data_IF_362664928299
#
_entry.id   IF_362664928299
#
_cell.length_a   1.000
_cell.length_b   1.000
_cell.length_c   1.000
_cell.angle_alpha   90.00
_cell.angle_beta   90.00
_cell.angle_gamma   90.00
#
_symmetry.space_group_name_H-M   'P 1'
#
loop_
_entity.id
_entity.type
_entity.pdbx_description
1 polymer ?
#
# COMPACT_ATOMS: atom_id res chain seq x y z
N UNK A 1 52.43 7.03 -2.70
CA UNK A 1 51.14 5.72 -3.59
C UNK A 1 50.62 5.19 -2.82
N UNK A 2 51.27 4.10 -1.52
CA UNK A 2 50.18 3.35 -0.51
C UNK A 2 49.21 4.15 0.35
N UNK A 3 49.49 5.16 0.69
CA UNK A 3 48.59 6.30 1.73
C UNK A 3 47.46 6.47 0.68
N UNK A 4 47.25 7.04 -0.01
CA UNK A 4 46.72 7.29 -1.43
C UNK A 4 45.59 6.17 -1.86
N UNK A 5 46.44 5.43 -2.18
CA UNK A 5 44.90 4.01 -2.28
C UNK A 5 44.56 3.44 -1.28
N UNK A 6 44.95 3.52 0.26
CA UNK A 6 44.29 3.59 1.47
C UNK A 6 42.98 4.36 1.74
N UNK A 7 43.35 6.21 1.35
CA UNK A 7 42.21 6.75 1.47
C UNK A 7 41.35 6.42 -0.04
N UNK A 8 41.80 6.72 -0.85
CA UNK A 8 40.27 6.21 -1.82
C UNK A 8 39.87 4.58 -1.57
N UNK A 9 40.27 3.77 -1.40
CA UNK A 9 39.91 2.55 -0.67
C UNK A 9 38.58 2.89 0.66
N UNK A 10 38.89 3.60 1.43
CA UNK A 10 38.10 4.46 2.63
C UNK A 10 37.03 5.21 2.38
N UNK A 11 37.11 5.93 1.02
CA UNK A 11 36.23 6.79 0.73
C UNK A 11 35.12 6.22 0.10
N UNK A 12 35.59 4.71 -1.15
CA UNK A 12 34.57 4.14 -1.77
C UNK A 12 34.13 3.09 -1.00
N UNK A 13 34.43 2.63 0.06
CA UNK A 13 33.55 1.84 1.27
C UNK A 13 32.59 2.55 1.76
N UNK A 14 33.00 3.90 2.05
CA UNK A 14 32.10 4.96 2.94
C UNK A 14 31.06 5.09 1.89
N UNK A 15 31.42 5.53 0.55
CA UNK A 15 30.68 5.73 -0.17
C UNK A 15 29.33 4.51 -0.64
N UNK A 16 29.66 3.19 -0.28
CA UNK A 16 28.94 2.23 -0.46
C UNK A 16 28.25 2.02 0.59
N UNK A 17 28.41 2.41 1.74
CA UNK A 17 27.40 2.35 3.09
C UNK A 17 26.59 3.39 3.01
N UNK A 18 27.23 4.50 2.58
CA UNK A 18 25.79 5.87 2.18
C UNK A 18 24.70 5.11 1.07
N UNK A 19 24.98 3.98 0.35
CA UNK A 19 24.29 4.09 -0.64
C UNK A 19 23.26 2.38 -0.55
N UNK A 20 23.82 2.22 1.14
CA UNK A 20 22.50 0.99 1.71
C UNK A 20 21.36 1.44 1.43
N UNK A 21 20.52 1.30 0.94
CA UNK A 21 19.54 0.85 0.46
C UNK A 21 18.45 0.60 1.36
N UNK A 22 17.27 1.88 2.05
CA UNK A 22 16.75 1.41 2.98
C UNK A 22 15.74 0.06 2.36
N UNK A 23 15.94 -0.71 2.14
CA UNK A 23 15.16 -2.22 1.55
C UNK A 23 14.78 -2.61 2.76
N UNK A 24 13.64 -1.70 3.15
CA UNK A 24 12.25 -2.66 3.83
C UNK A 24 11.71 -3.95 3.63
N UNK A 25 11.76 -4.90 4.44
CA UNK A 25 10.86 -5.86 4.00
C UNK A 25 9.88 -5.62 3.68
N UNK A 26 8.86 -6.43 2.66
CA UNK A 26 7.58 -6.59 2.40
C UNK A 26 6.83 -6.48 3.66
N UNK A 27 5.59 -5.75 4.52
CA UNK A 27 4.92 -5.80 5.38
C UNK A 27 4.67 -8.10 5.76
N UNK A 28 4.54 -8.40 7.08
CA UNK A 28 4.33 -9.62 6.96
C UNK A 28 2.56 -9.80 7.11
N UNK A 29 1.86 -9.20 6.50
CA UNK A 29 0.36 -9.09 6.55
C UNK A 29 0.01 -8.74 5.10
N UNK A 30 -1.52 -9.38 5.31
CA UNK A 30 -2.79 -9.72 3.96
C UNK A 30 -3.40 -8.64 4.62
N UNK A 31 -3.60 -7.64 3.08
CA UNK A 31 -5.30 -6.76 2.89
C UNK A 31 -5.76 -7.57 2.33
N UNK A 32 -7.03 -7.55 3.00
CA UNK A 32 -8.43 -7.95 2.41
C UNK A 32 -8.90 -6.94 1.47
N UNK A 33 -9.21 -7.19 0.27
CA UNK A 33 -9.35 -5.76 -0.52
C UNK A 33 -10.71 -6.20 -1.47
N UNK A 34 -11.84 -5.77 -0.69
CA UNK A 34 -12.84 -5.53 -1.65
C UNK A 34 -13.64 -4.02 -2.36
N UNK A 35 -14.52 -4.14 -3.22
CA UNK A 35 -14.72 -2.71 -4.25
C UNK A 35 -16.24 -3.12 -4.00
N UNK A 36 -17.11 -2.20 -3.40
CA UNK A 36 -18.40 -1.95 -3.14
C UNK A 36 -18.85 -0.91 -4.42
N UNK A 37 -19.51 -1.05 -5.30
CA UNK A 37 -19.39 -0.03 -6.82
C UNK A 37 -20.94 0.39 -7.17
N UNK A 38 -21.30 1.56 -6.68
CA UNK A 38 -22.91 2.27 -7.09
C UNK A 38 -22.23 2.64 -8.29
N UNK A 39 -23.33 2.71 -8.93
CA UNK A 39 -23.36 3.04 -10.56
C UNK A 39 -24.77 4.18 -10.52
N UNK A 40 -24.42 5.26 -10.92
CA UNK A 40 -25.02 6.54 -10.58
C UNK A 40 -25.77 6.59 -12.30
N UNK A 41 -26.82 7.56 -12.11
CA UNK A 41 -27.75 7.82 -13.44
C UNK A 41 -27.16 9.43 -14.40
N UNK A 42 -26.23 9.63 -13.79
CA UNK A 42 -25.12 10.92 -14.73
C UNK A 42 -24.18 10.09 -14.79
N UNK A 43 -23.56 8.52 -15.25
CA UNK A 43 -22.57 7.84 -15.27
C UNK A 43 -21.30 7.98 -14.83
N UNK A 44 -21.32 8.11 -13.61
CA UNK A 44 -20.66 8.17 -12.53
C UNK A 44 -20.75 6.81 -11.78
N UNK A 45 -19.86 6.18 -11.39
CA UNK A 45 -19.50 5.27 -10.28
C UNK A 45 -19.00 5.66 -8.89
N UNK A 46 -19.33 5.46 -7.99
CA UNK A 46 -19.05 5.63 -6.85
C UNK A 46 -18.20 4.00 -6.54
N UNK A 47 -17.02 4.54 -5.90
CA UNK A 47 -16.01 3.20 -5.46
C UNK A 47 -15.58 2.92 -3.57
N UNK A 48 -16.60 2.27 -3.23
CA UNK A 48 -16.23 2.49 -1.52
C UNK A 48 -15.54 0.77 -2.10
N UNK A 49 -13.84 1.19 -1.11
CA UNK A 49 -12.70 0.26 -0.60
C UNK A 49 -12.76 0.15 0.81
N UNK A 50 -13.11 -1.27 0.87
CA UNK A 50 -12.82 -2.32 1.89
C UNK A 50 -11.47 -2.69 2.24
N UNK A 51 -11.04 -2.17 3.16
CA UNK A 51 -9.70 -2.48 3.80
C UNK A 51 -9.76 -3.25 5.09
N UNK A 52 -9.16 -4.88 4.93
CA UNK A 52 -9.16 -5.12 6.63
C UNK A 52 -7.74 -5.89 6.63
N UNK A 53 -6.55 -5.42 7.30
CA UNK A 53 -5.71 -6.16 7.60
C UNK A 53 -5.52 -7.23 8.74
N UNK A 54 -4.74 -8.26 7.84
CA UNK A 54 -4.96 -9.66 8.70
C UNK A 54 -3.29 -9.96 8.59
N UNK A 55 -3.47 -10.77 9.92
CA UNK A 55 -1.76 -11.71 9.88
C UNK A 55 -1.66 -12.75 8.49
N UNK A 56 -0.34 -13.80 8.57
CA UNK A 56 -0.97 -14.43 7.81
C UNK A 56 -1.21 -15.99 8.15
N UNK A 57 -1.80 -15.77 9.71
CA UNK A 57 -2.79 -16.92 9.86
C UNK A 57 -3.89 -16.06 10.24
N UNK A 58 -4.24 -15.37 10.12
CA UNK A 58 -5.91 -14.48 9.75
C UNK A 58 -6.63 -13.79 10.53
N UNK A 59 -5.51 -13.72 11.59
CA UNK A 59 -6.21 -12.47 13.08
C UNK A 59 -5.92 -10.93 12.14
N UNK A 60 -6.95 -10.51 13.12
CA UNK A 60 -7.18 -8.89 12.85
C UNK A 60 -6.19 -7.84 13.08
N UNK A 61 -5.60 -7.06 11.76
CA UNK A 61 -4.63 -6.35 12.14
C UNK A 61 -5.05 -4.82 12.31
N UNK A 62 -6.46 -4.65 12.67
CA UNK A 62 -7.47 -3.46 12.20
C UNK A 62 -6.47 -2.43 13.29
N UNK A 63 -6.44 -2.79 14.77
CA UNK A 63 -5.77 -1.50 16.24
C UNK A 63 -4.32 -1.63 16.35
N UNK A 64 -3.41 -2.51 15.35
CA UNK A 64 -2.34 -2.04 14.74
C UNK A 64 -1.73 -0.49 14.40
N UNK A 65 -1.19 -0.07 15.22
CA UNK A 65 -0.48 1.26 15.05
C UNK A 65 0.44 1.38 14.21
N UNK A 66 1.41 0.63 13.69
CA UNK A 66 1.91 0.27 12.91
C UNK A 66 1.51 0.13 11.58
N UNK A 67 1.08 -1.18 11.27
CA UNK A 67 0.06 -1.22 10.46
C UNK A 67 -0.88 -0.55 9.48
N UNK A 68 -1.61 0.46 10.87
CA UNK A 68 -2.32 1.62 10.34
C UNK A 68 -1.35 2.71 9.75
N UNK A 69 -0.49 3.30 10.44
CA UNK A 69 0.87 3.88 9.61
C UNK A 69 1.04 3.40 8.15
N UNK A 70 1.51 2.48 8.13
CA UNK A 70 1.90 1.99 6.67
C UNK A 70 0.17 1.74 5.50
N UNK A 71 -1.03 1.78 5.98
CA UNK A 71 -1.72 1.69 5.46
C UNK A 71 -2.05 2.85 4.89
N UNK A 72 -2.04 4.22 5.81
CA UNK A 72 -2.05 5.77 5.88
C UNK A 72 -1.15 6.20 4.59
N UNK A 73 -0.10 5.57 4.58
CA UNK A 73 1.32 5.82 3.24
C UNK A 73 0.64 5.46 2.18
N UNK A 74 0.21 4.36 2.01
CA UNK A 74 -0.17 3.50 0.64
C UNK A 74 -1.62 4.01 0.07
N UNK A 75 -1.99 5.06 0.82
CA UNK A 75 -3.71 5.77 0.26
C UNK A 75 -3.51 6.02 -1.16
N UNK A 76 -2.34 6.59 -1.77
CA UNK A 76 -2.60 6.84 -3.26
C UNK A 76 -2.02 5.79 -3.72
N UNK A 77 -1.68 4.70 -3.91
CA UNK A 77 -1.43 3.16 -4.33
C UNK A 77 -3.13 2.33 -3.84
N UNK A 78 -3.59 2.38 -3.20
CA UNK A 78 -5.41 2.03 -3.31
C UNK A 78 -6.02 2.57 -4.02
N UNK A 79 -6.02 4.07 -4.16
CA UNK A 79 -6.59 4.70 -5.15
C UNK A 79 -6.33 4.54 -6.11
N UNK A 80 -5.11 4.07 -7.09
CA UNK A 80 -4.94 3.50 -8.44
C UNK A 80 -5.48 1.83 -8.77
N UNK A 81 -5.62 1.01 -7.73
CA UNK A 81 -6.26 -0.12 -7.93
C UNK A 81 -7.63 0.38 -8.05
N UNK A 82 -8.26 0.57 -7.59
CA UNK A 82 -9.78 1.55 -8.17
C UNK A 82 -9.73 2.03 -9.18
N UNK A 83 -9.04 2.62 -10.10
CA UNK A 83 -8.85 3.33 -11.41
C UNK A 83 -8.72 2.55 -12.11
N UNK A 84 -8.16 1.07 -12.12
CA UNK A 84 -6.91 0.12 -13.17
C UNK A 84 -8.78 -0.62 -13.36
N UNK A 85 -9.80 -0.66 -12.50
CA UNK A 85 -10.97 -1.16 -12.82
C UNK A 85 -11.81 -0.39 -13.89
N UNK A 86 -11.31 0.59 -14.39
CA UNK A 86 -11.95 1.46 -15.40
C UNK A 86 -11.38 1.38 -16.30
N UNK A 87 -10.07 2.14 -16.43
CA UNK A 87 -8.85 1.71 -17.45
C UNK A 87 -7.38 1.50 -17.20
N UNK A 88 -6.77 0.51 -18.38
CA UNK A 88 -5.35 0.23 -17.87
C UNK A 88 -4.67 1.99 -18.41
N UNK A 89 -5.10 2.75 -18.49
CA UNK A 89 -4.53 4.70 -18.54
C UNK A 89 -5.54 4.48 -16.90
N UNK A 90 -5.06 5.01 -15.84
CA UNK A 90 -5.81 5.36 -14.99
C UNK A 90 -5.66 7.13 -15.26
N UNK A 91 -4.72 7.79 -15.99
CA UNK A 91 -4.38 9.23 -15.89
C UNK A 91 -5.33 10.12 -16.51
N UNK A 92 -6.19 9.06 -17.65
CA UNK A 92 -7.57 9.44 -18.27
C UNK A 92 -8.43 9.99 -17.49
N UNK A 93 -9.11 9.13 -16.08
CA UNK A 93 -9.87 8.84 -15.68
C UNK A 93 -9.97 10.49 -14.84
N UNK A 94 -11.41 11.18 -14.48
CA UNK A 94 -11.69 11.89 -13.65
C UNK A 94 -12.50 11.61 -12.48
N UNK A 95 -11.35 12.07 -11.63
CA UNK A 95 -11.69 11.20 -10.00
C UNK A 95 -11.94 12.54 -9.01
N UNK A 96 -12.50 11.76 -8.04
CA UNK A 96 -12.18 12.88 -7.09
C UNK A 96 -12.44 11.54 -5.06
N UNK A 97 -11.62 12.12 -4.77
CA UNK A 97 -11.35 11.35 -3.16
C UNK A 97 -12.81 11.64 -2.32
N UNK A 98 -13.60 11.06 -2.10
CA UNK A 98 -15.10 11.54 -1.08
C UNK A 98 -14.49 11.36 -0.12
N UNK A 99 -13.87 10.40 0.15
CA UNK A 99 -13.29 10.01 1.70
C UNK A 99 -12.31 9.06 2.06
N UNK A 100 -11.49 9.84 2.69
CA UNK A 100 -9.84 9.27 3.58
C UNK A 100 -10.26 8.07 3.86
N UNK A 101 -9.02 7.47 4.52
CA UNK A 101 -9.27 6.23 4.67
C UNK A 101 -9.46 6.55 6.32
N UNK A 102 -10.56 5.34 6.63
CA UNK A 102 -10.93 5.60 8.17
C UNK A 102 -11.55 4.11 8.70
N UNK A 103 -11.35 4.02 9.91
CA UNK A 103 -11.40 2.70 10.90
C UNK A 103 -13.20 2.86 11.31
N UNK A 104 -13.38 1.71 10.33
CA UNK A 104 -15.17 1.05 10.59
C UNK A 104 -15.63 0.34 11.67
N UNK A 105 -16.39 -0.09 12.13
CA UNK A 105 -16.25 -1.62 12.94
C UNK A 105 -17.80 -1.61 12.64
N UNK A 106 -18.05 -2.94 12.45
CA UNK A 106 -19.26 -3.70 12.47
C UNK A 106 -19.33 -3.96 10.58
N UNK A 107 -18.58 -3.35 9.98
CA UNK A 107 -17.85 -3.87 8.26
C UNK A 107 -17.61 -6.05 8.21
N UNK A 108 -17.95 -5.92 7.43
CA UNK A 108 -17.43 -7.38 6.94
C UNK A 108 -16.30 -7.27 5.73
N UNK A 109 -14.77 -7.56 5.68
CA UNK A 109 -14.13 -7.51 4.66
C UNK A 109 -13.73 -9.08 4.55
N UNK A 110 -13.66 -9.74 3.42
CA UNK A 110 -13.63 -10.81 3.13
C UNK A 110 -12.24 -11.06 2.42
N UNK A 111 -11.93 -12.19 3.37
CA UNK A 111 -9.97 -12.76 2.55
C UNK A 111 -9.82 -13.80 3.04
N UNK A 112 -9.94 -14.74 1.86
CA UNK A 112 -9.41 -16.17 1.65
C UNK A 112 -7.60 -16.05 1.46
N UNK A 113 -6.97 -16.45 2.63
CA UNK A 113 -5.68 -16.19 3.13
C UNK A 113 -5.35 -17.89 2.34
N UNK A 114 -6.13 -18.90 2.48
CA UNK A 114 -6.05 -20.18 1.88
C UNK A 114 -6.22 -20.49 0.79
N UNK A 115 -7.11 -19.62 0.04
CA UNK A 115 -7.38 -20.35 -1.80
C UNK A 115 -8.16 -21.40 -1.86
N UNK A 116 -9.63 -21.45 -0.86
CA UNK A 116 -10.33 -22.85 -0.19
C UNK A 116 -11.53 -22.35 -0.18
#
# INVERSE_FOLDING_TARGET
MRKLGAILATVFILSLTLQAINIRAQPRYWIGLNFRLTFNSDGTVTVDQKLHPFTVDGKSLLNDPEVARDMNQSIARMISYSLLMFSDNPKLLKYQVLKSLEKRYGETVLCDVTGT
#
